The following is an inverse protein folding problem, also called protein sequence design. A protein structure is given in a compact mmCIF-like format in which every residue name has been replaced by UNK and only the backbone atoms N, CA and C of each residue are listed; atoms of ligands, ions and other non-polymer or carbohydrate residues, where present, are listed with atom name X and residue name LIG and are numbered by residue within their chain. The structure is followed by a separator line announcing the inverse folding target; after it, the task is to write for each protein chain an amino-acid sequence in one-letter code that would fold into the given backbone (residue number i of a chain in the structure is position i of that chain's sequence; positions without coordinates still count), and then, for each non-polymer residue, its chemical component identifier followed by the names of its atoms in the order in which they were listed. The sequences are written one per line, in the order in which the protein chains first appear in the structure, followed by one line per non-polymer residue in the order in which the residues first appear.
data_IF_091998290614
#
_entry.id   IF_091998290614
#
_cell.length_a   1.000
_cell.length_b   1.000
_cell.length_c   1.000
_cell.angle_alpha   90.00
_cell.angle_beta   90.00
_cell.angle_gamma   90.00
#
_symmetry.space_group_name_H-M   'P 1'
#
loop_
_entity.id
_entity.type
_entity.pdbx_description
1 polymer ?
#
# COMPACT_ATOMS: atom_id res chain seq x y z
N UNK A 1 -5.11 -10.94 24.03
CA UNK A 1 -5.36 -10.54 22.77
C UNK A 1 -4.32 -9.13 23.11
N UNK A 2 -3.16 -9.11 22.39
CA UNK A 2 -2.48 -8.31 22.15
C UNK A 2 -3.24 -6.93 21.20
N UNK A 3 -3.10 -5.86 21.49
CA UNK A 3 -4.41 -4.78 21.18
C UNK A 3 -3.16 -4.56 20.09
N UNK A 4 -3.80 -4.46 18.56
CA UNK A 4 -2.91 -4.00 17.37
C UNK A 4 -2.48 -2.77 17.18
N UNK A 5 -1.43 -2.11 17.47
CA UNK A 5 -1.05 -0.87 17.85
C UNK A 5 -0.59 -0.51 16.04
N UNK A 6 -1.18 0.65 15.87
CA UNK A 6 -1.25 1.25 14.18
C UNK A 6 0.59 1.82 14.39
N UNK A 7 0.82 2.22 15.10
CA UNK A 7 2.17 3.09 15.11
C UNK A 7 3.74 1.84 15.24
N UNK A 8 3.25 0.56 15.55
CA UNK A 8 4.31 0.01 15.44
C UNK A 8 4.45 -0.60 14.18
N UNK A 9 5.88 0.22 12.97
CA UNK A 9 5.53 -0.05 11.78
C UNK A 9 5.89 -1.93 11.14
N UNK A 10 6.58 -2.24 12.15
CA UNK A 10 6.57 -3.27 12.14
C UNK A 10 6.10 -4.62 11.81
N UNK A 11 4.64 -4.40 12.89
CA UNK A 11 3.45 -5.33 12.97
C UNK A 11 2.23 -4.43 12.02
N UNK A 12 2.43 -3.49 11.82
CA UNK A 12 1.61 -3.01 10.67
C UNK A 12 1.95 -3.35 9.06
N UNK A 13 3.32 -3.56 9.11
CA UNK A 13 3.95 -4.18 7.84
C UNK A 13 3.67 -5.40 7.69
N UNK A 14 4.33 -6.25 9.00
CA UNK A 14 3.47 -7.73 9.06
C UNK A 14 1.97 -8.36 8.42
N UNK A 15 1.22 -7.32 9.12
CA UNK A 15 -0.58 -7.73 8.70
C UNK A 15 -0.41 -7.29 7.77
N UNK A 16 -0.19 -6.06 6.74
CA UNK A 16 -0.83 -6.07 5.30
C UNK A 16 0.12 -7.36 4.83
N UNK A 17 1.15 -7.40 4.77
CA UNK A 17 1.30 -8.85 3.84
C UNK A 17 0.59 -10.33 4.55
N UNK A 18 0.59 -9.86 5.66
CA UNK A 18 -0.34 -11.41 6.15
C UNK A 18 -1.83 -11.30 5.69
N UNK A 19 -2.89 -9.98 5.47
CA UNK A 19 -3.82 -9.99 4.81
C UNK A 19 -4.02 -10.31 3.25
N UNK A 20 -2.95 -9.89 2.78
CA UNK A 20 -3.13 -9.52 1.49
C UNK A 20 -2.33 -11.12 1.09
N UNK A 21 -1.31 -11.96 1.57
CA UNK A 21 -1.35 -13.22 0.93
C UNK A 21 -2.67 -14.20 1.45
N UNK A 22 -3.52 -13.85 2.17
CA UNK A 22 -4.35 -14.41 2.31
C UNK A 22 -5.70 -13.72 1.71
N UNK A 23 -5.85 -13.17 0.35
CA UNK A 23 -6.54 -12.44 -0.70
C UNK A 23 -7.63 -11.67 0.59
N UNK A 24 -7.77 -11.35 1.56
CA UNK A 24 -8.70 -10.47 2.28
C UNK A 24 -8.47 -8.99 2.01
N UNK A 25 -8.41 -8.25 0.90
CA UNK A 25 -8.34 -7.54 0.32
C UNK A 25 -9.86 -7.06 -0.47
N UNK A 26 -10.00 -5.81 -0.21
CA UNK A 26 -11.46 -5.04 -1.02
C UNK A 26 -10.76 -3.91 -1.61
N UNK A 27 -11.22 -3.97 -2.85
CA UNK A 27 -10.91 -2.15 -3.89
C UNK A 27 -12.20 -1.03 -3.52
N UNK A 28 -11.62 -0.18 -3.35
CA UNK A 28 -12.46 0.97 -2.94
C UNK A 28 -12.65 1.73 -4.75
N UNK A 29 -13.78 2.59 -5.27
CA UNK A 29 -14.14 2.79 -6.77
C UNK A 29 -12.77 3.47 -6.76
N UNK A 30 -11.86 4.40 -6.29
CA UNK A 30 -11.02 4.96 -6.59
C UNK A 30 -9.53 3.57 -7.18
N UNK A 31 -9.62 3.16 -6.33
CA UNK A 31 -8.52 2.10 -6.49
C UNK A 31 -8.60 1.64 -7.87
N UNK A 32 -10.06 1.05 -8.12
CA UNK A 32 -10.34 0.45 -9.46
C UNK A 32 -10.11 1.43 -10.62
N UNK A 33 -10.48 2.49 -10.39
CA UNK A 33 -9.98 3.25 -11.70
C UNK A 33 -9.13 3.53 -11.83
N UNK A 34 -7.87 4.02 -11.13
CA UNK A 34 -6.44 3.95 -11.21
C UNK A 34 -5.45 2.68 -11.76
N UNK A 35 -6.34 1.77 -10.97
CA UNK A 35 -6.04 0.28 -12.09
C UNK A 35 -6.01 0.11 -13.03
N UNK A 36 -7.33 0.70 -13.58
CA UNK A 36 -7.66 0.73 -15.19
C UNK A 36 -6.96 1.15 -16.01
N UNK A 37 -6.50 2.67 -15.45
CA UNK A 37 -6.28 3.76 -16.17
C UNK A 37 -4.26 3.21 -16.61
N UNK A 38 -4.02 2.89 -15.47
CA UNK A 38 -2.90 2.51 -14.90
C UNK A 38 -2.16 0.95 -15.62
N UNK A 39 -3.33 0.02 -16.04
CA UNK A 39 -2.82 -1.34 -16.60
C UNK A 39 -2.44 -2.32 -15.64
N UNK A 40 -3.04 -1.64 -14.20
CA UNK A 40 -2.65 -2.83 -12.50
C UNK A 40 -3.75 -3.57 -12.99
N UNK A 41 -3.07 -4.87 -12.57
CA UNK A 41 -3.97 -5.83 -12.11
C UNK A 41 -3.95 -6.09 -10.82
N UNK A 42 -5.10 -7.27 -10.55
CA UNK A 42 -5.25 -7.11 -8.58
C UNK A 42 -4.17 -8.08 -8.12
N UNK A 43 -3.75 -9.13 -9.29
CA UNK A 43 -2.58 -10.31 -8.76
C UNK A 43 -1.14 -8.95 -8.61
N UNK A 44 -0.78 -8.23 -9.22
CA UNK A 44 0.36 -7.06 -8.87
C UNK A 44 0.04 -6.51 -7.94
N UNK A 45 -1.14 -6.25 -7.56
CA UNK A 45 -1.20 -5.27 -6.32
C UNK A 45 -0.93 -6.30 -5.25
N UNK A 46 -1.51 -7.44 -5.02
CA UNK A 46 -1.47 -8.35 -4.13
C UNK A 46 0.33 -8.54 -4.21
N UNK A 47 0.63 -8.81 -5.28
CA UNK A 47 2.21 -9.40 -4.99
C UNK A 47 3.08 -8.33 -4.40
N UNK A 48 2.82 -7.06 -4.96
CA UNK A 48 3.65 -5.85 -4.72
C UNK A 48 3.36 -5.49 -2.98
N UNK A 49 1.92 -5.85 -2.57
CA UNK A 49 1.84 -5.85 -1.28
C UNK A 49 2.80 -7.32 -0.52
N UNK A 50 2.64 -8.60 -1.12
CA UNK A 50 3.06 -9.22 0.10
C UNK A 50 4.59 -9.37 0.02
N UNK A 51 5.33 -8.36 -0.96
CA UNK A 51 6.49 -8.48 -1.19
C UNK A 51 7.76 -7.36 -0.56
N UNK A 52 6.28 -6.33 -0.67
CA UNK A 52 6.68 -4.51 -0.19
C UNK A 52 7.12 -4.26 0.64
N UNK A 53 7.44 -2.98 1.36
CA UNK A 53 7.52 -2.78 2.37
C UNK A 53 6.48 -1.32 2.44
N UNK A 54 6.59 -1.09 3.87
CA UNK A 54 6.06 0.14 4.40
C UNK A 54 6.84 1.45 3.90
N UNK A 55 6.04 2.60 3.26
CA UNK A 55 7.00 3.66 2.89
C UNK A 55 6.51 5.07 3.62
N UNK A 56 5.43 5.04 4.30
CA UNK A 56 4.84 6.13 5.13
C UNK A 56 3.75 5.54 5.77
N UNK A 57 3.79 5.93 7.28
CA UNK A 57 2.98 5.76 7.56
C UNK A 57 1.86 6.56 8.74
N UNK A 58 0.55 6.49 8.65
CA UNK A 58 -0.44 7.58 9.06
C UNK A 58 -1.78 6.88 10.02
N UNK A 59 -1.42 6.60 11.04
CA UNK A 59 -2.24 6.16 12.17
C UNK A 59 -2.86 6.95 12.68
N UNK A 60 -3.12 8.02 12.24
CA UNK A 60 -4.00 9.48 12.77
C UNK A 60 -4.37 9.94 11.74
N UNK A 61 -4.54 9.74 10.71
CA UNK A 61 -5.10 10.25 9.51
C UNK A 61 -6.37 10.97 9.74
N UNK A 62 -7.42 11.84 9.39
CA UNK A 62 -8.72 12.16 9.61
C UNK A 62 -9.48 11.45 9.10
N UNK A 63 -9.18 10.54 8.22
CA UNK A 63 -10.29 9.50 7.41
C UNK A 63 -10.07 7.83 7.96
N UNK A 64 -9.52 8.02 9.35
CA UNK A 64 -9.22 6.86 9.61
C UNK A 64 -7.47 6.26 8.98
N UNK A 65 -6.79 5.30 9.89
CA UNK A 65 -5.30 4.72 9.90
C UNK A 65 -5.36 4.26 8.38
N UNK A 66 -4.31 4.73 7.94
CA UNK A 66 -3.86 4.50 6.56
C UNK A 66 -2.27 4.36 5.91
N UNK A 67 -1.56 3.94 5.27
CA UNK A 67 0.07 3.90 5.29
C UNK A 67 -0.35 3.91 3.65
N UNK A 68 1.10 4.34 2.91
CA UNK A 68 1.77 4.11 2.02
C UNK A 68 2.60 2.81 1.65
N UNK A 69 1.95 1.79 1.19
CA UNK A 69 3.05 0.93 0.84
C UNK A 69 4.21 0.56 -0.61
N UNK A 70 4.93 -0.10 -0.72
CA UNK A 70 5.30 0.37 -1.77
C UNK A 70 6.47 -0.83 -2.14
N UNK A 71 5.79 -1.88 -3.63
CA UNK A 71 6.31 -2.99 -4.06
C UNK A 71 6.51 -2.93 -5.13
N UNK A 72 6.97 -4.30 -5.58
CA UNK A 72 7.09 -4.71 -7.60
C UNK A 72 6.35 -5.59 -7.49
N UNK A 73 5.42 -5.47 -8.37
CA UNK A 73 4.73 -6.30 -9.37
C UNK A 73 6.42 -7.98 -10.08
N UNK A 74 5.07 -9.01 -10.52
CA UNK A 74 6.67 -10.31 -10.97
C UNK A 74 6.95 -9.54 -12.17
N UNK A 75 6.63 -8.43 -13.07
CA UNK A 75 7.11 -7.99 -14.21
C UNK A 75 8.44 -6.23 -13.75
N UNK A 76 8.59 -6.64 -12.19
CA UNK A 76 9.92 -5.63 -11.76
C UNK A 76 8.86 -4.19 -11.58
N UNK A 77 7.56 -3.95 -12.45
CA UNK A 77 7.31 -2.76 -11.92
C UNK A 77 6.66 -2.16 -10.58
N UNK A 78 7.31 -1.38 -10.49
CA UNK A 78 7.01 -0.50 -9.19
C UNK A 78 5.38 -0.28 -8.89
N UNK A 79 4.70 -0.59 -7.48
CA UNK A 79 3.93 0.14 -7.24
C UNK A 79 3.63 1.09 -6.26
N UNK A 80 2.73 2.06 -6.07
CA UNK A 80 2.89 2.47 -4.73
C UNK A 80 0.57 2.03 -4.62
N UNK A 81 0.85 1.69 -3.31
CA UNK A 81 -0.57 1.31 -2.57
C UNK A 81 -0.85 1.87 -1.29
N UNK A 82 -1.91 2.79 -1.54
CA UNK A 82 -2.31 3.17 -0.16
C UNK A 82 -3.73 2.37 0.08
N UNK A 83 -3.23 1.69 1.81
CA UNK A 83 -4.33 0.75 2.05
C UNK A 83 -4.57 1.54 3.60
N UNK A 84 -5.63 0.81 4.09
CA UNK A 84 -6.01 0.95 5.36
C UNK A 84 -5.17 -0.03 6.60
N UNK A 85 -5.19 0.28 7.92
CA UNK A 85 -3.79 -0.24 8.54
C UNK A 85 -4.64 -1.21 9.75
N UNK A 86 -6.05 -0.78 10.15
CA UNK A 86 -6.26 -1.57 11.37
C UNK A 86 -7.67 -2.06 11.02
N UNK A 87 -7.94 -2.15 10.01
CA UNK A 87 -9.54 -2.72 9.72
C UNK A 87 -9.31 -4.29 9.24
N UNK A 88 -10.06 -5.31 9.62
CA UNK A 88 -10.56 -6.71 9.77
C UNK A 88 -9.42 -7.12 8.07
N UNK A 89 -10.69 -6.34 7.09
CA UNK A 89 -10.03 -6.42 5.81
C UNK A 89 -8.75 -5.25 5.33
N UNK A 90 -7.82 -5.90 4.33
CA UNK A 90 -7.34 -4.66 3.38
C UNK A 90 -7.90 -3.71 2.89
N UNK A 91 -8.76 -2.52 3.26
CA UNK A 91 -9.03 -1.80 2.21
C UNK A 91 -8.17 -1.16 1.39
N UNK A 92 -8.31 -1.04 -0.05
CA UNK A 92 -7.30 -0.37 -0.83
C UNK A 92 -7.74 0.75 -1.70
N UNK A 93 -7.06 2.16 -1.45
CA UNK A 93 -7.56 3.37 -1.12
C UNK A 93 -7.29 3.96 -2.50
N UNK A 94 -6.42 3.63 -3.01
CA UNK A 94 -5.75 3.82 -4.51
C UNK A 94 -4.01 3.15 -4.66
N UNK A 95 -3.99 3.07 -6.22
CA UNK A 95 -2.56 2.08 -6.39
C UNK A 95 -2.40 2.78 -7.61
N UNK A 96 -0.68 3.17 -7.80
CA UNK A 96 -0.32 3.82 -8.93
C UNK A 96 1.16 3.28 -8.98
N UNK A 97 1.90 3.66 -10.42
CA UNK A 97 3.23 3.70 -10.43
C UNK A 97 3.82 5.00 -10.03
N UNK A 98 4.65 4.77 -9.07
CA UNK A 98 5.37 5.90 -8.56
C UNK A 98 6.30 6.93 -9.92
N UNK A 99 6.19 7.98 -9.73
CA UNK A 99 6.44 9.07 -11.06
C UNK A 99 7.84 9.93 -10.58
N UNK A 100 8.65 10.66 -11.00
CA UNK A 100 9.15 11.69 -11.31
C UNK A 100 8.47 13.15 -11.30
N UNK A 101 8.26 14.30 -10.86
CA UNK A 101 9.75 14.53 -9.93
C UNK A 101 9.37 14.19 -8.57
N UNK A 102 8.38 13.49 -8.37
CA UNK A 102 7.78 13.22 -6.73
C UNK A 102 8.82 12.52 -5.96
N UNK A 103 9.13 10.76 -6.84
CA UNK A 103 9.76 10.01 -6.22
C UNK A 103 11.17 10.05 -7.16
N UNK A 104 12.12 9.99 -6.63
CA UNK A 104 13.53 9.74 -7.17
C UNK A 104 13.77 8.55 -7.67
N UNK A 105 13.43 7.22 -6.94
CA UNK A 105 13.31 6.26 -6.56
C UNK A 105 11.94 5.49 -6.25
N UNK A 106 11.71 4.46 -6.50
CA UNK A 106 10.19 3.96 -6.32
C UNK A 106 9.93 3.61 -5.06
N UNK A 107 11.70 4.00 -3.91
CA UNK A 107 11.06 4.18 -2.48
C UNK A 107 12.07 5.20 -1.45
N UNK A 108 12.21 6.26 -2.66
CA UNK A 108 12.59 7.23 -2.15
C UNK A 108 12.07 8.52 -2.43
N UNK A 109 11.28 9.43 -1.76
CA UNK A 109 10.36 10.50 -2.19
C UNK A 109 11.68 11.77 -2.33
N UNK A 110 10.96 12.85 -3.37
CA UNK A 110 11.93 13.98 -3.49
C UNK A 110 11.72 14.77 -1.99
N UNK A 111 12.77 15.22 -1.42
CA UNK A 111 12.75 16.34 -0.60
C UNK A 111 12.85 17.61 -1.36
N UNK A 112 11.71 18.67 -0.90
CA UNK A 112 11.70 19.89 -1.28
C UNK A 112 12.82 20.39 -0.67
N UNK A 113 13.81 21.20 -0.92
CA UNK A 113 14.33 22.26 0.12
C UNK A 113 13.59 23.80 -0.42
#
# INVERSE_FOLDING_TARGET
MSEFDPTNLEAVQERIRFQAAADDIRLTLHAQQEMLEENITLDQVIQALVRGQLLENYPQHQRGACCLFGGFSQDSRPLHIVCTTVQPLLIIITVYEPKLPKWITPTTRRQLE
#
